data_IF_163776041396
#
_entry.id   IF_163776041396
#
_cell.length_a   1.000
_cell.length_b   1.000
_cell.length_c   1.000
_cell.angle_alpha   90.00
_cell.angle_beta   90.00
_cell.angle_gamma   90.00
#
_symmetry.space_group_name_H-M   'P 1'
#
loop_
_entity.id
_entity.type
_entity.pdbx_description
1 polymer ?
#
# COMPACT_ATOMS: atom_id res chain seq x y z
N UNK A 1 46.78 -15.58 21.89
CA UNK A 1 46.82 -14.37 21.69
C UNK A 1 45.49 -14.01 20.27
N UNK A 2 46.02 -14.80 19.24
CA UNK A 2 45.14 -14.05 17.65
C UNK A 2 43.52 -14.75 18.07
N UNK A 3 43.16 -16.00 18.80
CA UNK A 3 42.14 -16.20 19.20
C UNK A 3 41.04 -15.20 19.84
N UNK A 4 42.30 -14.45 21.09
CA UNK A 4 41.55 -13.66 21.88
C UNK A 4 40.83 -12.64 21.05
N UNK A 5 41.69 -11.78 20.57
CA UNK A 5 41.17 -10.77 19.40
C UNK A 5 40.08 -11.46 18.64
N UNK A 6 40.27 -12.20 17.78
CA UNK A 6 39.41 -12.33 16.82
C UNK A 6 37.71 -12.89 17.57
N UNK A 7 37.65 -12.90 18.91
CA UNK A 7 35.92 -13.68 19.45
C UNK A 7 36.64 -11.86 19.96
N UNK A 8 37.11 -10.85 20.52
CA UNK A 8 36.56 -9.40 20.57
C UNK A 8 35.87 -8.51 19.07
N UNK A 9 36.77 -9.39 18.17
CA UNK A 9 36.81 -8.31 16.94
C UNK A 9 35.11 -8.43 16.69
N UNK A 10 34.39 -10.36 16.98
CA UNK A 10 33.86 -10.37 16.39
C UNK A 10 32.44 -10.08 17.51
N UNK A 11 32.76 -9.73 18.23
CA UNK A 11 31.75 -9.42 19.71
C UNK A 11 31.56 -8.08 19.39
N UNK A 12 32.25 -7.03 18.82
CA UNK A 12 31.95 -6.09 18.25
C UNK A 12 31.27 -5.38 16.49
N UNK A 13 31.78 -6.77 16.03
CA UNK A 13 31.34 -6.03 14.21
C UNK A 13 29.52 -6.77 13.96
N UNK A 14 29.71 -8.06 15.32
CA UNK A 14 28.74 -8.82 15.09
C UNK A 14 27.15 -7.87 15.00
N UNK A 15 27.27 -6.98 16.05
CA UNK A 15 26.53 -5.95 16.29
C UNK A 15 26.06 -4.68 15.58
N UNK A 16 27.80 -4.17 15.40
CA UNK A 16 27.41 -3.14 13.67
C UNK A 16 26.87 -3.83 12.52
N UNK A 17 27.12 -4.93 12.33
CA UNK A 17 26.54 -5.53 11.12
C UNK A 17 24.96 -5.75 11.34
N UNK A 18 24.46 -6.41 12.56
CA UNK A 18 23.03 -5.81 12.59
C UNK A 18 22.03 -5.30 12.88
N UNK A 19 22.91 -3.63 13.20
CA UNK A 19 22.27 -2.74 13.71
C UNK A 19 22.56 -2.18 12.20
N UNK A 20 23.70 -2.07 11.06
CA UNK A 20 23.68 -1.84 10.00
C UNK A 20 22.38 -2.49 8.81
N UNK A 21 22.58 -3.84 9.31
CA UNK A 21 21.28 -4.47 8.09
C UNK A 21 19.57 -4.33 8.60
N UNK A 22 19.51 -3.75 9.92
CA UNK A 22 18.50 -3.57 10.30
C UNK A 22 17.79 -1.70 10.07
N UNK A 23 18.74 -1.35 9.99
CA UNK A 23 18.81 0.36 9.44
C UNK A 23 18.75 -0.08 8.05
N UNK A 24 19.34 -0.58 6.84
CA UNK A 24 18.87 -1.15 5.66
C UNK A 24 17.48 -1.46 5.20
N UNK A 25 17.33 -2.59 5.81
CA UNK A 25 16.13 -3.09 6.07
C UNK A 25 15.06 -2.03 6.25
N UNK A 26 14.90 -0.88 7.56
CA UNK A 26 13.98 0.16 7.60
C UNK A 26 13.87 1.00 6.32
N UNK A 27 14.75 1.07 6.42
CA UNK A 27 15.41 2.09 5.06
C UNK A 27 14.40 1.84 3.27
N UNK A 28 14.76 0.61 3.15
CA UNK A 28 14.12 -0.02 1.68
C UNK A 28 12.70 -0.20 2.11
N UNK A 29 11.90 -0.56 3.51
CA UNK A 29 10.29 -0.60 3.52
C UNK A 29 9.94 0.79 3.39
N UNK A 30 10.78 1.66 4.25
CA UNK A 30 10.11 3.52 3.89
C UNK A 30 10.02 3.90 2.34
N UNK A 31 11.22 3.58 1.90
CA UNK A 31 11.32 3.92 -0.04
C UNK A 31 10.12 3.28 -0.65
N UNK A 32 10.35 1.69 -0.57
CA UNK A 32 8.80 1.09 -1.52
C UNK A 32 7.42 1.36 -0.80
N UNK A 33 6.93 2.17 0.76
CA UNK A 33 5.78 2.16 1.02
C UNK A 33 5.64 3.82 0.40
N UNK A 34 6.94 5.07 0.42
CA UNK A 34 6.66 6.14 -0.34
C UNK A 34 6.38 5.73 -1.81
N UNK A 35 7.25 4.79 -2.51
CA UNK A 35 6.93 4.93 -4.11
C UNK A 35 5.68 4.13 -3.57
N UNK A 36 5.11 3.05 -3.21
CA UNK A 36 3.64 2.55 -3.17
C UNK A 36 2.54 3.70 -3.47
N UNK A 37 2.68 4.64 -2.55
CA UNK A 37 2.04 5.53 -1.76
C UNK A 37 1.66 6.68 -3.23
N UNK A 38 3.21 7.00 -3.87
CA UNK A 38 3.51 7.76 -5.04
C UNK A 38 2.41 7.60 -5.93
N UNK A 39 2.60 6.00 -6.51
CA UNK A 39 2.32 5.46 -7.76
C UNK A 39 0.68 5.67 -7.70
N UNK A 40 -0.17 4.72 -6.37
CA UNK A 40 -1.30 4.77 -6.41
C UNK A 40 -2.38 6.45 -6.30
N UNK A 41 -1.25 7.39 -5.41
CA UNK A 41 -1.59 8.80 -5.82
C UNK A 41 -1.79 9.39 -7.03
N UNK A 42 -0.54 9.29 -8.28
CA UNK A 42 -0.84 9.46 -9.16
C UNK A 42 -1.84 8.75 -10.40
N UNK A 43 -2.19 7.48 -10.40
CA UNK A 43 -2.89 6.82 -10.63
C UNK A 43 -4.29 7.38 -10.42
N UNK A 44 -4.93 7.86 -9.10
CA UNK A 44 -5.99 8.63 -8.89
C UNK A 44 -5.93 9.65 -9.74
N UNK A 45 -5.20 10.58 -9.42
CA UNK A 45 -4.93 11.98 -10.04
C UNK A 45 -5.24 12.16 -11.74
N UNK A 46 -4.91 10.38 -12.24
CA UNK A 46 -4.85 10.41 -13.90
C UNK A 46 -6.60 10.07 -14.16
N UNK A 47 -7.21 9.06 -13.20
CA UNK A 47 -8.81 9.12 -13.07
C UNK A 47 -9.95 10.04 -13.26
N UNK A 48 -8.79 11.33 -12.70
CA UNK A 48 -9.36 12.93 -12.67
C UNK A 48 -9.84 12.92 -11.23
N UNK A 49 -9.54 12.20 -10.71
CA UNK A 49 -10.04 12.23 -8.63
C UNK A 49 -8.75 13.28 -7.92
N UNK A 50 -9.57 14.05 -7.26
CA UNK A 50 -9.32 15.17 -6.87
C UNK A 50 -8.78 14.34 -5.04
N UNK A 51 -7.60 14.92 -4.32
CA UNK A 51 -7.17 14.12 -3.43
C UNK A 51 -8.58 14.72 -2.14
N UNK A 52 -8.68 15.80 -2.34
CA UNK A 52 -10.14 16.35 -1.32
C UNK A 52 -10.68 15.49 -1.40
N UNK A 53 -11.14 15.16 -2.31
CA UNK A 53 -13.01 13.54 -2.85
C UNK A 53 -12.47 12.14 -1.90
N UNK A 54 -10.88 12.28 -1.52
CA UNK A 54 -10.87 11.28 -1.34
C UNK A 54 -11.23 11.32 0.77
N UNK A 55 -11.93 9.98 1.20
CA UNK A 55 -12.72 10.28 2.56
C UNK A 55 -12.22 9.05 2.74
N UNK A 56 -12.19 8.53 4.48
CA UNK A 56 -11.73 7.50 4.89
C UNK A 56 -11.07 5.99 4.38
N UNK A 57 -9.43 6.79 4.02
CA UNK A 57 -8.63 6.16 3.60
C UNK A 57 -7.88 5.17 4.56
N UNK A 58 -7.75 4.04 4.23
CA UNK A 58 -6.96 3.12 4.90
C UNK A 58 -6.01 2.31 3.76
N UNK A 59 -4.52 2.80 4.45
CA UNK A 59 -3.28 2.24 3.40
C UNK A 59 -2.06 1.30 4.42
N UNK A 60 -2.47 -0.03 3.36
CA UNK A 60 -1.42 -1.16 4.59
C UNK A 60 -0.64 -1.49 3.78
N UNK A 61 0.46 -2.81 4.36
CA UNK A 61 0.56 -3.70 3.37
C UNK A 61 0.19 -4.49 3.44
N UNK A 62 0.12 -5.22 2.10
CA UNK A 62 -0.47 -6.43 1.98
C UNK A 62 0.75 -7.14 2.08
N UNK A 63 0.76 -8.31 3.45
CA UNK A 63 1.22 -9.37 3.87
C UNK A 63 1.09 -10.78 2.60
N UNK A 64 0.41 -10.95 2.09
CA UNK A 64 -0.09 -12.20 0.87
C UNK A 64 0.41 -12.26 -0.38
N UNK A 65 0.52 -10.89 -1.16
CA UNK A 65 0.91 -10.76 -2.59
C UNK A 65 2.28 -10.16 -2.53
N UNK A 66 2.36 -9.30 -1.08
CA UNK A 66 3.16 -8.51 -1.42
C UNK A 66 2.77 -6.92 -2.01
N UNK A 67 3.93 -5.83 -1.99
CA UNK A 67 2.90 -4.51 -2.16
C UNK A 67 2.33 -3.62 -1.10
N UNK A 68 1.45 -3.22 -1.60
CA UNK A 68 0.97 -2.44 -0.53
C UNK A 68 -0.60 -1.93 -1.38
N UNK A 69 -1.50 -1.62 -0.19
CA UNK A 69 -2.86 -1.29 -0.74
C UNK A 69 -3.40 -0.10 -0.18
N UNK A 70 -4.41 0.77 -0.98
CA UNK A 70 -5.11 2.01 -0.20
C UNK A 70 -6.80 1.45 -0.56
N UNK A 71 -7.36 1.38 0.12
CA UNK A 71 -9.08 1.33 0.13
C UNK A 71 -9.56 2.44 1.04
N UNK A 72 -10.24 3.38 -0.02
CA UNK A 72 -10.64 4.63 -0.11
C UNK A 72 -12.33 4.80 -0.62
N UNK A 73 -13.05 5.73 0.12
CA UNK A 73 -14.34 5.72 -0.47
C UNK A 73 -14.39 7.44 -1.54
N UNK A 74 -14.84 7.59 -1.98
CA UNK A 74 -14.53 8.71 -3.24
C UNK A 74 -15.70 9.34 -2.89
N UNK A 75 -15.64 10.55 -2.61
CA UNK A 75 -16.88 11.76 -2.44
C UNK A 75 -17.25 11.75 -3.95
N UNK A 76 -19.02 11.44 -3.97
CA UNK A 76 -19.56 11.64 -5.17
C UNK A 76 -19.77 10.39 -6.48
N UNK A 77 -19.09 9.14 -5.51
CA UNK A 77 -19.69 7.42 -5.73
C UNK A 77 -20.35 7.51 -5.41
N UNK A 78 -21.28 6.52 -5.51
CA UNK A 78 -22.02 5.83 -5.20
C UNK A 78 -22.05 4.88 -3.55
N UNK A 79 -22.63 5.74 -2.45
CA UNK A 79 -22.22 5.53 -0.66
C UNK A 79 -22.02 4.52 -0.72
N UNK A 80 -22.66 3.08 -1.40
CA UNK A 80 -22.33 1.78 -0.51
C UNK A 80 -20.73 1.31 -1.75
N UNK A 81 -20.14 1.73 -2.03
CA UNK A 81 -19.08 1.59 -3.03
C UNK A 81 -17.86 2.03 -2.20
N UNK A 82 -16.55 1.23 -2.39
CA UNK A 82 -15.30 1.85 -1.95
C UNK A 82 -14.49 1.20 -3.14
N UNK A 83 -13.10 2.15 -3.45
CA UNK A 83 -12.03 1.66 -4.59
C UNK A 83 -11.16 1.43 -3.81
N UNK A 84 -10.54 0.08 -4.48
CA UNK A 84 -9.05 -0.09 -3.63
C UNK A 84 -8.02 -0.41 -4.77
N UNK A 85 -7.07 0.26 -4.46
CA UNK A 85 -5.75 0.18 -5.72
C UNK A 85 -4.57 -0.72 -4.44
N UNK A 86 -4.13 -1.70 -5.73
CA UNK A 86 -3.21 -2.71 -5.02
C UNK A 86 -1.80 -2.15 -6.09
N UNK A 87 -0.95 -1.75 -5.36
CA UNK A 87 0.77 -1.66 -5.52
C UNK A 87 1.49 -2.82 -5.31
N UNK A 88 1.90 -3.65 -6.40
CA UNK A 88 2.88 -4.59 -6.66
C UNK A 88 3.90 -4.77 -7.94
N UNK A 89 4.49 -5.34 -7.83
CA UNK A 89 5.30 -4.87 -9.16
C UNK A 89 5.52 -4.27 -10.05
N UNK A 90 5.89 -2.92 -9.10
CA UNK A 90 5.95 -1.33 -9.86
C UNK A 90 4.61 -1.19 -10.93
N UNK A 91 3.19 -1.78 -10.05
CA UNK A 91 2.21 -1.58 -11.01
C UNK A 91 1.19 -1.15 -10.18
N UNK A 92 -0.04 -0.61 -10.49
CA UNK A 92 -1.11 -0.02 -9.75
C UNK A 92 -2.21 -1.23 -10.60
N UNK A 93 -2.58 -1.60 -9.86
CA UNK A 93 -4.28 -2.51 -9.76
C UNK A 93 -5.17 -2.06 -9.25
N UNK A 94 -6.47 -1.61 -9.80
CA UNK A 94 -7.68 -1.31 -9.42
C UNK A 94 -8.83 -2.24 -9.44
N UNK A 95 -9.38 -1.93 -8.45
CA UNK A 95 -10.89 -2.90 -7.64
C UNK A 95 -11.92 -2.15 -7.38
N UNK A 96 -13.00 -2.40 -6.74
CA UNK A 96 -14.11 -1.61 -6.01
C UNK A 96 -15.16 -2.64 -5.85
N UNK A 97 -15.20 -1.90 -4.47
CA UNK A 97 -16.44 -3.24 -3.96
C UNK A 97 -17.57 -2.34 -3.11
N UNK A 98 -18.50 -3.54 -2.96
CA UNK A 98 -20.16 -2.96 -1.91
C UNK A 98 -19.13 -2.57 -0.47
N UNK A 99 -20.11 -1.94 -0.14
CA UNK A 99 -19.92 -1.62 1.72
C UNK A 99 -19.54 -0.27 1.47
N UNK A 100 -19.10 0.62 1.18
CA UNK A 100 -18.92 1.83 0.97
C UNK A 100 -17.69 2.33 1.88
N UNK A 101 -18.25 3.57 2.95
CA UNK A 101 -17.02 3.84 3.92
C UNK A 101 -17.28 3.12 5.11
N UNK A 102 -18.08 2.24 5.62
CA UNK A 102 -18.36 1.72 6.69
C UNK A 102 -17.17 0.40 6.14
N UNK A 103 -17.08 -0.27 4.96
CA UNK A 103 -16.19 -1.46 5.06
C UNK A 103 -14.92 -1.21 5.48
N UNK A 104 -14.32 0.20 5.10
CA UNK A 104 -13.31 0.18 5.66
C UNK A 104 -12.93 0.96 6.90
N UNK A 105 -13.97 1.51 7.94
CA UNK A 105 -13.54 1.68 9.33
C UNK A 105 -13.60 0.28 9.79
N UNK A 106 -14.49 -0.74 9.34
CA UNK A 106 -14.08 -2.23 10.40
C UNK A 106 -13.40 -2.56 9.56
N UNK A 107 -12.47 -2.07 8.71
CA UNK A 107 -11.46 -2.87 7.82
C UNK A 107 -11.55 -4.18 7.05
N UNK A 108 -12.59 -4.35 6.69
CA UNK A 108 -13.16 -5.65 6.01
C UNK A 108 -12.52 -5.28 4.36
N UNK A 109 -11.45 -5.40 3.99
CA UNK A 109 -10.62 -5.51 2.98
C UNK A 109 -11.84 -6.34 1.83
N UNK A 110 -11.28 -6.36 0.71
CA UNK A 110 -12.08 -7.00 -0.50
C UNK A 110 -13.41 -7.02 -0.46
N UNK A 111 -14.62 -7.38 -1.14
CA UNK A 111 -15.93 -7.81 -1.01
C UNK A 111 -16.73 -8.78 -2.24
N UNK A 112 -17.53 -8.36 -2.24
CA UNK A 112 -18.41 -8.59 -3.68
C UNK A 112 -17.84 -7.65 -4.46
N UNK A 113 -16.95 -8.11 -5.49
CA UNK A 113 -16.55 -7.13 -6.31
C UNK A 113 -17.33 -6.92 -7.72
N UNK A 114 -17.17 -5.36 -8.11
CA UNK A 114 -18.14 -4.97 -8.93
C UNK A 114 -17.61 -5.64 -10.04
N UNK A 115 -17.29 -6.72 -10.62
CA UNK A 115 -16.09 -7.50 -11.84
C UNK A 115 -17.04 -7.34 -13.01
N UNK A 116 -16.79 -6.87 -14.24
CA UNK A 116 -17.89 -6.07 -15.07
C UNK A 116 -18.09 -5.07 -15.06
N UNK A 117 -18.64 -4.39 -13.57
CA UNK A 117 -19.32 -2.79 -14.26
C UNK A 117 -18.50 -1.84 -13.66
N UNK A 118 -17.01 -2.22 -13.47
CA UNK A 118 -16.57 -1.05 -13.29
C UNK A 118 -16.27 0.09 -14.36
N UNK A 119 -16.54 -0.30 -15.56
CA UNK A 119 -16.52 0.53 -16.69
C UNK A 119 -18.30 1.73 -16.20
N UNK A 120 -18.96 1.39 -15.80
CA UNK A 120 -19.82 1.85 -14.69
C UNK A 120 -20.05 2.98 -13.33
N UNK A 121 -18.57 2.98 -13.00
CA UNK A 121 -18.35 3.73 -12.29
C UNK A 121 -18.44 5.01 -12.21
N UNK A 122 -18.39 5.91 -11.39
CA UNK A 122 -18.18 7.20 -11.37
C UNK A 122 -16.77 7.93 -12.30
N UNK A 123 -15.55 6.93 -11.87
CA UNK A 123 -14.21 7.52 -11.69
C UNK A 123 -13.74 5.86 -12.24
N UNK A 124 -14.01 5.11 -13.66
CA UNK A 124 -13.32 3.67 -13.85
C UNK A 124 -11.73 3.79 -13.88
N UNK A 125 -11.65 2.29 -13.83
CA UNK A 125 -10.13 1.98 -13.87
C UNK A 125 -9.68 2.86 -15.44
N UNK A 126 -8.59 3.31 -15.30
CA UNK A 126 -7.62 3.53 -16.62
C UNK A 126 -6.93 1.85 -17.12
N UNK A 127 -7.06 2.54 -18.48
CA UNK A 127 -6.73 1.22 -19.29
C UNK A 127 -5.14 1.30 -19.35
#
# INVERSE_FOLDING_TARGET
MKKKYTVITAIILIPIILIAGFKGFMFYNKYNKENAKKSIYDYIARQGINENQLKYADFYKDYKEGGYILAVYVEGEKPDIFYEYSYRDGEVFFDAYDGGAEAIKQKIWGGRGLEGELTKLKYPPLK
#
